data_IF_492392209291
#
_entry.id   IF_492392209291
#
_cell.length_a   1.000
_cell.length_b   1.000
_cell.length_c   1.000
_cell.angle_alpha   90.00
_cell.angle_beta   90.00
_cell.angle_gamma   90.00
#
_symmetry.space_group_name_H-M   'P 1'
#
loop_
_entity.id
_entity.type
_entity.pdbx_description
1 polymer ?
#
# COMPACT_ATOMS: atom_id res chain seq x y z
N UNK A 1 35.41 -0.09 15.06
CA UNK A 1 34.14 -1.02 13.84
C UNK A 1 32.86 0.33 13.88
N UNK A 2 33.30 0.33 12.21
CA UNK A 2 32.16 1.28 11.28
C UNK A 2 30.95 0.39 11.72
N UNK A 3 29.54 1.57 12.32
CA UNK A 3 28.45 0.94 12.24
C UNK A 3 27.68 1.90 11.22
N UNK A 4 26.43 1.12 11.08
CA UNK A 4 25.59 1.89 9.76
C UNK A 4 24.21 2.31 10.53
N UNK A 5 23.38 3.88 10.22
CA UNK A 5 22.34 4.06 10.51
C UNK A 5 21.70 4.18 9.11
N UNK A 6 20.04 4.42 8.96
CA UNK A 6 19.44 4.60 8.46
C UNK A 6 19.15 6.16 7.87
N UNK A 7 19.69 6.89 6.83
CA UNK A 7 19.57 8.40 6.86
C UNK A 7 18.73 8.61 5.56
N UNK A 8 18.00 9.25 5.08
CA UNK A 8 18.25 10.19 3.57
C UNK A 8 17.58 8.79 2.92
N UNK A 9 17.15 7.71 3.01
CA UNK A 9 16.52 6.64 2.06
C UNK A 9 17.84 6.01 1.81
N UNK A 10 18.92 6.12 2.46
CA UNK A 10 20.10 5.25 2.23
C UNK A 10 20.29 4.40 3.99
N UNK A 11 21.26 3.82 3.81
CA UNK A 11 22.58 3.32 4.55
C UNK A 11 23.06 4.25 4.50
N UNK A 12 24.20 4.52 5.67
CA UNK A 12 25.11 5.67 5.80
C UNK A 12 26.06 4.60 6.95
N UNK A 13 27.70 4.67 6.56
CA UNK A 13 28.20 4.27 7.41
C UNK A 13 28.59 5.48 8.63
N UNK A 14 28.78 5.19 9.71
CA UNK A 14 28.72 6.19 10.46
C UNK A 14 29.90 5.59 11.69
N UNK A 15 31.02 6.17 12.57
CA UNK A 15 32.15 5.74 13.35
C UNK A 15 30.63 6.28 14.78
N UNK A 16 30.56 4.91 15.27
CA UNK A 16 29.63 4.67 16.45
C UNK A 16 29.86 5.31 17.94
N UNK A 17 29.37 6.40 18.30
CA UNK A 17 30.18 7.22 19.40
C UNK A 17 29.70 6.18 20.55
N UNK A 18 30.53 5.94 21.53
CA UNK A 18 30.84 5.31 22.84
C UNK A 18 31.14 6.14 23.82
N UNK A 19 29.80 5.96 24.24
CA UNK A 19 29.70 6.49 26.00
C UNK A 19 30.17 6.14 27.03
N UNK A 20 30.72 5.93 28.28
CA UNK A 20 30.64 5.31 29.63
C UNK A 20 29.93 6.11 31.08
N UNK A 21 30.03 5.73 31.43
CA UNK A 21 29.06 5.86 32.76
C UNK A 21 29.08 5.07 33.88
N UNK A 22 29.57 5.15 35.09
CA UNK A 22 30.41 4.28 35.88
C UNK A 22 30.91 2.98 35.51
N UNK A 23 31.83 3.15 34.89
CA UNK A 23 33.15 2.10 34.41
C UNK A 23 32.44 1.44 33.06
N UNK A 24 31.25 1.41 32.74
CA UNK A 24 30.64 0.63 31.95
C UNK A 24 30.57 1.21 30.39
N UNK A 25 30.38 0.82 29.50
CA UNK A 25 29.84 1.21 27.91
C UNK A 25 28.30 1.21 28.05
N UNK A 26 27.50 2.50 27.73
CA UNK A 26 26.02 2.70 28.02
C UNK A 26 25.86 2.73 26.44
N UNK A 27 24.82 1.98 26.42
CA UNK A 27 23.57 2.18 25.28
C UNK A 27 23.25 3.31 24.90
N UNK A 28 23.46 4.33 23.63
CA UNK A 28 23.23 5.56 23.06
C UNK A 28 21.77 5.16 22.64
N UNK A 29 20.97 5.66 23.21
CA UNK A 29 19.41 5.96 22.63
C UNK A 29 18.92 6.30 21.40
N UNK A 30 19.89 7.25 21.05
CA UNK A 30 19.46 8.28 19.75
C UNK A 30 20.20 7.37 18.61
N UNK A 31 21.11 6.54 18.85
CA UNK A 31 21.82 5.45 17.90
C UNK A 31 21.32 4.54 17.67
N UNK A 32 20.50 3.76 18.72
CA UNK A 32 19.87 2.88 18.72
C UNK A 32 18.10 2.64 17.70
N UNK A 33 17.93 4.04 17.95
CA UNK A 33 16.58 4.82 17.32
C UNK A 33 17.24 4.88 15.95
N UNK A 34 18.16 5.22 15.55
CA UNK A 34 18.37 5.37 13.86
C UNK A 34 19.07 4.13 13.28
N UNK A 35 19.55 3.04 14.07
CA UNK A 35 19.79 1.60 13.98
C UNK A 35 18.90 1.16 13.20
N UNK A 36 17.68 0.99 14.28
CA UNK A 36 16.42 0.38 14.61
C UNK A 36 15.40 1.20 13.24
N UNK A 37 14.97 2.22 12.99
CA UNK A 37 14.35 2.76 12.64
C UNK A 37 14.86 2.12 10.81
N UNK A 38 13.75 1.70 10.20
CA UNK A 38 13.99 1.68 8.79
C UNK A 38 13.05 2.28 7.97
N UNK A 39 13.20 4.14 8.04
CA UNK A 39 12.30 4.49 7.15
C UNK A 39 12.47 4.25 5.58
N UNK A 40 13.54 3.45 5.44
CA UNK A 40 14.07 3.18 3.53
C UNK A 40 12.98 2.65 2.81
N UNK A 41 11.98 1.85 3.84
CA UNK A 41 11.42 0.99 3.02
C UNK A 41 9.85 1.77 2.67
N UNK A 42 9.80 2.60 3.47
CA UNK A 42 8.42 3.38 3.22
C UNK A 42 9.03 4.21 2.29
N UNK A 43 10.27 5.43 2.41
CA UNK A 43 10.44 6.22 1.49
C UNK A 43 10.91 5.48 0.24
N UNK A 44 11.81 4.62 0.00
CA UNK A 44 11.53 3.12 -1.47
C UNK A 44 10.62 3.61 -1.79
N UNK A 45 9.06 3.09 -1.50
CA UNK A 45 7.67 2.87 -2.00
C UNK A 45 7.15 4.57 -2.29
N UNK A 46 7.80 5.22 -1.61
CA UNK A 46 7.02 7.09 -1.88
C UNK A 46 7.53 6.91 -2.68
N UNK A 47 8.72 7.56 -3.10
CA UNK A 47 9.97 7.51 -4.34
C UNK A 47 9.40 6.95 -5.45
N UNK A 48 9.22 5.49 -5.32
CA UNK A 48 8.45 4.89 -6.59
C UNK A 48 7.03 5.31 -6.98
N UNK A 49 6.37 5.73 -6.08
CA UNK A 49 4.76 6.32 -6.78
C UNK A 49 4.87 7.74 -6.99
N UNK A 50 5.69 8.33 -6.57
CA UNK A 50 5.97 9.87 -7.11
C UNK A 50 6.04 10.14 -8.54
N UNK A 51 7.16 8.56 -9.16
CA UNK A 51 7.81 8.80 -10.68
C UNK A 51 9.22 8.28 -10.61
N UNK A 52 9.94 7.95 -9.17
CA UNK A 52 11.10 8.21 -9.38
C UNK A 52 11.52 6.44 -10.03
N UNK A 53 12.23 6.45 -11.15
CA UNK A 53 12.19 4.93 -11.31
C UNK A 53 13.11 4.70 -10.55
N UNK A 54 13.63 2.71 -10.35
CA UNK A 54 14.36 2.17 -9.63
C UNK A 54 15.92 2.45 -9.57
N UNK A 55 16.02 2.42 -10.63
CA UNK A 55 17.48 3.45 -11.15
C UNK A 55 17.75 4.46 -11.14
N UNK A 56 16.76 5.44 -11.07
CA UNK A 56 17.31 6.69 -10.35
C UNK A 56 17.03 6.71 -9.06
N UNK A 57 16.75 6.23 -8.43
CA UNK A 57 16.51 6.39 -6.79
C UNK A 57 17.60 6.78 -6.16
N UNK A 58 18.73 6.42 -6.64
CA UNK A 58 20.12 7.47 -5.75
C UNK A 58 20.07 8.48 -5.99
N UNK A 59 20.10 9.13 -7.36
CA UNK A 59 19.80 10.75 -8.04
C UNK A 59 18.48 11.04 -7.31
N UNK A 60 17.87 10.95 -6.67
CA UNK A 60 16.48 11.90 -5.70
C UNK A 60 16.86 11.67 -4.50
N UNK A 61 17.83 10.89 -3.76
CA UNK A 61 18.26 11.22 -2.84
C UNK A 61 19.43 12.81 -2.58
N UNK A 62 18.97 13.15 -1.13
CA UNK A 62 20.13 14.43 -0.80
C UNK A 62 21.84 14.03 -1.08
N UNK A 63 22.62 14.99 -1.53
CA UNK A 63 24.02 14.70 -1.73
C UNK A 63 24.37 13.89 -0.14
N UNK A 64 25.47 12.64 -0.02
CA UNK A 64 26.28 13.34 1.28
C UNK A 64 27.78 13.78 0.98
N UNK A 65 28.13 14.29 1.89
CA UNK A 65 29.16 14.67 2.27
C UNK A 65 30.41 13.74 1.87
N UNK A 66 31.41 14.39 1.61
CA UNK A 66 32.53 13.53 0.65
C UNK A 66 32.99 12.74 1.81
N UNK A 67 33.68 11.51 1.28
CA UNK A 67 34.25 10.40 2.37
C UNK A 67 32.94 9.55 2.96
N UNK A 68 31.59 10.08 2.81
CA UNK A 68 30.98 9.01 3.43
C UNK A 68 30.15 7.86 2.55
N UNK A 69 30.36 6.79 3.47
CA UNK A 69 29.87 5.64 2.42
C UNK A 69 28.64 5.13 2.18
N UNK A 70 28.16 4.90 1.41
CA UNK A 70 26.76 4.65 1.64
C UNK A 70 26.63 3.67 0.63
N UNK A 71 25.23 2.89 1.20
CA UNK A 71 24.89 1.45 0.46
C UNK A 71 23.24 1.52 -0.03
N UNK A 72 23.21 0.50 -0.31
CA UNK A 72 21.21 -0.19 -0.62
C UNK A 72 20.22 0.87 -1.45
N UNK A 73 21.28 1.75 -2.78
CA UNK A 73 20.90 2.72 -3.06
C UNK A 73 20.61 1.96 -4.37
N UNK A 74 21.53 0.91 -5.01
CA UNK A 74 21.10 0.23 -6.42
C UNK A 74 19.74 0.08 -6.50
N UNK A 75 19.70 -0.05 -7.93
CA UNK A 75 18.37 -0.50 -8.25
C UNK A 75 18.25 -2.32 -7.73
N UNK A 76 19.09 -2.86 -7.56
CA UNK A 76 18.57 -4.38 -7.29
C UNK A 76 18.17 -4.70 -5.78
N UNK A 77 18.48 -3.37 -4.97
CA UNK A 77 18.50 -3.45 -3.68
C UNK A 77 17.17 -3.20 -3.52
N UNK A 78 17.17 -1.50 -3.98
CA UNK A 78 15.29 -0.25 -3.92
C UNK A 78 14.36 -1.55 -4.63
N UNK A 79 14.52 -2.48 -5.83
CA UNK A 79 13.74 -2.88 -6.28
C UNK A 79 13.50 -4.48 -5.17
N UNK A 80 14.03 -4.41 -4.52
CA UNK A 80 14.17 -5.84 -3.57
C UNK A 80 13.25 -5.38 -2.24
N UNK A 81 13.25 -4.41 -1.77
CA UNK A 81 12.77 -3.62 -1.03
C UNK A 81 10.98 -3.34 -1.31
N UNK A 82 10.91 -2.69 -2.62
CA UNK A 82 9.85 -2.37 -2.82
C UNK A 82 8.96 -3.40 -3.20
N UNK A 83 9.22 -4.49 -3.59
CA UNK A 83 9.04 -5.95 -3.79
C UNK A 83 8.45 -6.76 -2.57
N UNK A 84 8.99 -6.44 -1.27
CA UNK A 84 9.19 -7.47 -0.06
C UNK A 84 7.73 -6.33 0.65
N UNK A 85 8.06 -4.87 0.45
CA UNK A 85 6.90 -3.93 1.37
C UNK A 85 5.65 -4.35 0.55
N UNK A 86 5.72 -4.29 -0.42
CA UNK A 86 4.34 -4.53 -1.71
C UNK A 86 3.79 -5.57 -1.12
N UNK A 87 4.50 -6.56 -1.60
CA UNK A 87 3.95 -8.25 -1.03
C UNK A 87 3.51 -8.00 0.40
N UNK A 88 3.92 -7.79 1.49
CA UNK A 88 3.78 -7.82 2.29
C UNK A 88 2.50 -7.21 2.68
N UNK A 89 2.09 -5.87 2.26
CA UNK A 89 0.85 -4.78 2.06
C UNK A 89 0.00 -5.96 1.23
N UNK A 90 0.20 -6.41 0.07
CA UNK A 90 -0.82 -6.64 -0.44
C UNK A 90 -1.18 -7.72 0.30
N UNK A 91 -0.90 -8.53 0.80
CA UNK A 91 -1.34 -9.71 1.67
C UNK A 91 -1.85 -9.23 3.03
N UNK A 92 -1.19 -8.63 3.89
CA UNK A 92 -1.99 -7.61 4.61
C UNK A 92 -3.30 -7.44 4.39
N UNK A 93 -3.26 -7.18 3.31
CA UNK A 93 -5.02 -6.33 2.91
C UNK A 93 -5.85 -7.23 2.67
N UNK A 94 -5.60 -8.58 2.09
CA UNK A 94 -6.17 -9.79 1.43
C UNK A 94 -6.73 -10.41 2.76
N UNK A 95 -5.70 -10.09 3.30
CA UNK A 95 -5.73 -11.39 4.53
C UNK A 95 -6.96 -10.19 6.19
N UNK A 96 -7.09 -9.34 5.27
CA UNK A 96 -7.44 -8.52 6.74
C UNK A 96 -9.44 -8.79 7.17
N UNK A 97 -9.73 -9.16 8.33
CA UNK A 97 -11.02 -9.33 8.77
C UNK A 97 -11.82 -8.32 8.03
N UNK A 98 -12.90 -8.67 7.30
CA UNK A 98 -13.61 -7.43 7.36
C UNK A 98 -14.56 -7.47 8.26
N UNK A 99 -15.01 -8.29 8.96
CA UNK A 99 -16.41 -8.14 10.38
C UNK A 99 -16.13 -6.66 11.34
N UNK A 100 -14.98 -5.74 10.61
CA UNK A 100 -14.68 -4.76 11.74
C UNK A 100 -15.06 -3.41 10.88
N UNK A 101 -15.95 -3.52 9.64
CA UNK A 101 -15.76 -2.94 8.66
C UNK A 101 -17.37 -2.69 8.69
N UNK A 102 -18.34 -1.59 8.99
CA UNK A 102 -20.01 -1.70 8.75
C UNK A 102 -19.64 -0.88 7.23
N UNK A 103 -19.41 -1.90 6.38
CA UNK A 103 -19.76 -1.73 4.84
C UNK A 103 -20.73 -1.46 4.64
N UNK A 104 -21.10 -0.07 3.56
CA UNK A 104 -22.58 -0.16 2.94
C UNK A 104 -22.39 -0.25 1.46
N UNK A 105 -21.21 0.04 0.96
CA UNK A 105 -20.98 -0.16 -0.24
C UNK A 105 -19.65 -0.93 -0.91
N UNK A 106 -19.43 -1.79 -1.99
CA UNK A 106 -19.09 -2.56 -2.57
C UNK A 106 -18.60 -1.91 -4.13
N UNK A 107 -17.56 -0.98 -4.16
CA UNK A 107 -17.31 -0.45 -5.38
C UNK A 107 -16.17 -2.27 -6.11
N UNK A 108 -16.35 -2.71 -6.91
CA UNK A 108 -15.23 -3.31 -7.89
C UNK A 108 -15.13 -2.89 -9.31
N UNK A 109 -13.43 -2.58 -9.40
CA UNK A 109 -13.14 -2.31 -11.39
C UNK A 109 -12.18 -2.77 -11.31
N UNK A 110 -11.80 -3.10 -12.81
CA UNK A 110 -10.74 -3.81 -13.31
C UNK A 110 -9.93 -3.01 -13.66
N UNK A 111 -8.46 -2.96 -13.80
CA UNK A 111 -7.18 -2.71 -14.22
C UNK A 111 -6.48 -3.51 -15.28
N UNK A 112 -6.36 -2.86 -16.22
CA UNK A 112 -5.93 -3.64 -17.67
C UNK A 112 -4.72 -2.62 -17.62
N UNK A 113 -3.47 -3.83 -17.60
CA UNK A 113 -2.07 -3.94 -17.89
C UNK A 113 -1.95 -4.69 -19.09
N UNK A 114 -1.80 -4.59 -19.83
CA UNK A 114 -1.47 -5.17 -21.57
C UNK A 114 -2.41 -6.59 -21.10
N UNK A 115 -2.08 -7.33 -21.30
CA UNK A 115 -2.73 -8.84 -21.18
C UNK A 115 -3.28 -9.29 -20.25
N UNK A 116 -2.92 -8.56 -18.87
CA UNK A 116 -3.55 -8.45 -17.96
C UNK A 116 -4.45 -7.95 -16.95
N UNK A 117 -5.53 -8.38 -16.54
CA UNK A 117 -6.88 -7.64 -15.65
C UNK A 117 -6.54 -7.67 -14.37
N UNK A 118 -6.72 -6.51 -13.54
CA UNK A 118 -6.77 -7.14 -12.13
C UNK A 118 -7.85 -6.42 -11.50
N UNK A 119 -8.28 -7.25 -10.44
CA UNK A 119 -9.57 -7.14 -9.94
C UNK A 119 -9.55 -6.04 -8.83
N UNK A 120 -10.64 -5.23 -8.71
CA UNK A 120 -9.78 -3.96 -7.15
C UNK A 120 -10.98 -4.03 -6.84
N UNK A 121 -10.76 -4.13 -4.82
CA UNK A 121 -12.41 -4.00 -4.22
C UNK A 121 -12.02 -2.94 -3.36
N UNK A 122 -13.16 -1.81 -3.07
CA UNK A 122 -13.18 -0.94 -2.40
C UNK A 122 -14.41 -0.73 -1.60
N UNK A 123 -14.52 -0.95 -0.49
CA UNK A 123 -15.24 -0.53 0.74
C UNK A 123 -15.80 0.27 0.87
N UNK A 124 -17.37 0.93 1.38
CA UNK A 124 -16.90 2.23 1.90
C UNK A 124 -18.16 2.33 2.73
N UNK A 125 -17.36 2.40 4.14
CA UNK A 125 -17.93 2.35 5.32
C UNK A 125 -19.02 3.35 5.59
N UNK A 126 -19.97 2.87 7.06
CA UNK A 126 -21.10 3.35 7.39
C UNK A 126 -20.60 5.10 7.81
N UNK A 127 -19.51 5.40 8.17
CA UNK A 127 -19.11 6.31 8.56
C UNK A 127 -18.55 7.44 7.50
N UNK A 128 -18.83 6.62 5.75
CA UNK A 128 -18.12 7.81 4.68
C UNK A 128 -17.04 7.55 4.21
N UNK A 129 -16.11 6.80 4.81
CA UNK A 129 -15.01 6.33 4.61
C UNK A 129 -14.67 5.08 3.71
N UNK A 130 -13.94 5.50 2.77
CA UNK A 130 -13.64 4.30 1.67
C UNK A 130 -12.16 3.05 2.32
N UNK A 131 -12.22 2.36 1.79
CA UNK A 131 -10.92 1.09 2.51
C UNK A 131 -10.47 0.30 1.47
N UNK A 132 -9.72 0.09 1.16
CA UNK A 132 -9.18 -0.78 0.00
C UNK A 132 -9.29 -2.35 0.93
N UNK A 133 -10.26 -2.87 -0.14
CA UNK A 133 -10.44 -4.60 0.58
C UNK A 133 -9.15 -5.05 0.10
N UNK A 134 -9.09 -5.08 -1.29
CA UNK A 134 -7.98 -6.28 -1.74
C UNK A 134 -7.65 -5.71 -3.57
N UNK A 135 -7.02 -6.73 -4.34
CA UNK A 135 -6.70 -6.85 -5.73
C UNK A 135 -6.21 -7.95 -5.69
N UNK A 136 -6.22 -8.51 -6.73
CA UNK A 136 -6.78 -9.83 -7.11
C UNK A 136 -6.41 -9.79 -8.86
N UNK A 137 -5.47 -10.98 -9.09
CA UNK A 137 -5.12 -10.72 -11.04
C UNK A 137 -6.70 -11.76 -11.36
N UNK A 138 -7.23 -11.24 -12.19
CA UNK A 138 -8.32 -11.49 -13.26
C UNK A 138 -8.16 -12.48 -14.25
N UNK A 139 -9.56 -13.17 -14.82
CA UNK A 139 -9.10 -13.73 -15.81
C UNK A 139 -9.92 -13.12 -16.82
N UNK A 140 -10.63 -12.43 -17.08
CA UNK A 140 -11.63 -11.92 -18.03
C UNK A 140 -12.03 -10.33 -17.91
N UNK A 141 -12.05 -9.94 -19.60
CA UNK A 141 -11.99 -8.62 -19.99
C UNK A 141 -13.20 -7.96 -19.76
N UNK A 142 -14.01 -7.96 -18.93
CA UNK A 142 -15.26 -7.30 -17.94
C UNK A 142 -14.94 -6.62 -17.13
N UNK A 143 -14.75 -5.61 -16.94
CA UNK A 143 -14.19 -4.57 -15.85
C UNK A 143 -14.44 -3.15 -16.77
N UNK A 144 -15.58 -2.48 -15.87
CA UNK A 144 -15.84 -1.23 -15.73
C UNK A 144 -14.74 -0.31 -14.97
N UNK A 145 -14.30 0.49 -16.34
CA UNK A 145 -12.79 1.42 -16.13
C UNK A 145 -13.17 3.06 -15.09
N UNK A 146 -13.10 2.55 -13.52
CA UNK A 146 -13.72 4.14 -13.13
C UNK A 146 -12.48 4.35 -12.01
N UNK A 147 -11.08 3.94 -11.79
CA UNK A 147 -10.37 4.71 -10.91
C UNK A 147 -8.95 4.90 -11.20
N UNK A 148 -8.67 5.32 -12.18
CA UNK A 148 -7.46 4.94 -12.85
C UNK A 148 -7.07 6.20 -13.50
N UNK A 149 -7.54 7.61 -13.41
CA UNK A 149 -6.90 8.51 -13.06
C UNK A 149 -5.65 8.90 -12.05
N UNK A 150 -5.37 8.75 -10.44
CA UNK A 150 -4.23 8.46 -9.84
C UNK A 150 -3.44 7.53 -10.38
N UNK A 151 -3.74 6.60 -10.18
CA UNK A 151 -2.54 5.32 -11.01
C UNK A 151 -1.35 5.14 -12.00
N UNK A 152 -2.08 6.13 -12.63
CA UNK A 152 -1.27 6.38 -14.27
C UNK A 152 0.28 7.21 -13.91
N UNK A 153 -0.14 7.76 -13.13
CA UNK A 153 1.78 8.10 -12.66
C UNK A 153 2.34 7.08 -12.26
N UNK A 154 2.04 6.29 -12.04
CA UNK A 154 2.68 5.31 -11.47
C UNK A 154 3.37 4.10 -12.45
N UNK A 155 1.90 3.78 -12.94
CA UNK A 155 2.45 2.67 -14.28
C UNK A 155 3.39 3.63 -15.10
N UNK A 156 3.38 4.25 -15.86
CA UNK A 156 4.80 5.16 -16.88
C UNK A 156 5.68 4.63 -16.52
N UNK A 157 6.11 4.83 -14.92
CA UNK A 157 7.73 4.29 -14.95
C UNK A 157 8.15 2.81 -15.19
N UNK A 158 7.16 2.35 -15.38
CA UNK A 158 7.60 0.66 -15.63
C UNK A 158 7.62 0.09 -16.69
N UNK A 159 8.84 0.34 -17.82
CA UNK A 159 9.06 -0.28 -18.56
C UNK A 159 8.38 -1.60 -19.42
N UNK A 160 9.03 -2.50 -17.99
CA UNK A 160 8.62 -3.81 -18.77
C UNK A 160 8.04 -4.61 -17.98
N UNK A 161 6.42 -5.02 -18.12
CA UNK A 161 6.12 -5.86 -17.01
C UNK A 161 6.56 -7.51 -17.47
N UNK A 162 6.56 -8.01 -15.83
CA UNK A 162 7.46 -9.33 -15.91
C UNK A 162 5.92 -10.99 -15.45
N UNK A 163 4.64 -10.12 -15.32
CA UNK A 163 4.03 -11.13 -15.05
C UNK A 163 2.85 -10.09 -13.93
N UNK A 164 1.65 -10.85 -14.02
CA UNK A 164 0.99 -10.19 -12.76
C UNK A 164 1.17 -10.03 -11.38
N UNK A 165 1.82 -10.81 -10.70
CA UNK A 165 2.61 -10.52 -9.73
C UNK A 165 2.99 -9.11 -9.73
N UNK A 166 3.74 -9.00 -10.58
CA UNK A 166 4.16 -7.56 -10.71
C UNK A 166 3.71 -6.40 -11.05
N UNK A 167 2.37 -6.58 -11.65
CA UNK A 167 1.06 -5.23 -11.74
C UNK A 167 0.55 -5.80 -11.03
N UNK A 168 0.15 -6.20 -9.75
CA UNK A 168 -1.04 -6.58 -8.48
C UNK A 168 -0.10 -5.58 -7.51
N UNK A 169 1.45 -5.66 -7.51
CA UNK A 169 2.12 -5.17 -6.42
C UNK A 169 2.25 -3.51 -6.90
N UNK A 170 2.31 -2.99 -7.97
CA UNK A 170 2.30 -1.68 -8.34
C UNK A 170 1.11 -1.12 -8.40
N UNK A 171 0.01 -1.80 -8.86
CA UNK A 171 -1.05 -1.53 -8.88
C UNK A 171 -1.59 -1.15 -6.92
N UNK A 172 -1.36 -1.94 -6.50
CA UNK A 172 -1.90 -2.07 -4.71
C UNK A 172 -1.41 -1.09 -4.27
N UNK A 173 0.02 -0.84 -4.32
CA UNK A 173 0.98 0.42 -3.56
C UNK A 173 0.09 1.57 -4.19
N UNK A 174 -0.45 1.84 -5.96
CA UNK A 174 -0.81 2.56 -5.89
C UNK A 174 -2.38 3.05 -5.77
N UNK A 175 -3.15 2.05 -5.70
CA UNK A 175 -4.17 2.00 -5.12
C UNK A 175 -4.19 2.47 -3.11
N UNK A 176 -3.60 1.63 -2.56
CA UNK A 176 -3.72 2.20 -1.00
C UNK A 176 -2.75 3.39 -0.73
N UNK A 177 -1.95 3.98 -1.79
CA UNK A 177 -1.77 5.12 -1.72
C UNK A 177 -2.92 6.00 -1.72
N UNK A 178 -3.26 5.71 -2.59
CA UNK A 178 -4.63 6.93 -3.57
C UNK A 178 -6.09 6.81 -2.08
N UNK A 179 -6.50 5.59 -1.68
CA UNK A 179 -7.22 5.15 -1.03
C UNK A 179 -6.64 6.76 0.63
N UNK A 180 -5.83 6.63 1.00
CA UNK A 180 -4.87 7.82 1.97
C UNK A 180 -5.16 9.07 1.61
N UNK A 181 -5.53 9.79 0.70
CA UNK A 181 -6.04 10.53 -0.03
C UNK A 181 -7.62 11.29 -0.38
N UNK A 182 -8.33 10.07 -0.13
CA UNK A 182 -9.58 10.28 -0.31
C UNK A 182 -10.61 10.60 0.52
N UNK A 183 -11.24 11.91 0.62
CA UNK A 183 -12.22 12.75 1.61
C UNK A 183 -13.35 11.26 1.63
N UNK A 184 -14.23 11.45 3.20
CA UNK A 184 -15.50 10.92 3.27
C UNK A 184 -16.33 11.05 1.88
N UNK A 185 -17.08 10.77 1.70
CA UNK A 185 -18.36 10.69 0.76
C UNK A 185 -18.91 11.71 0.64
N UNK A 186 -18.98 12.50 0.06
CA UNK A 186 -19.99 13.53 -0.52
C UNK A 186 -21.40 13.12 0.47
N UNK A 187 -22.15 13.82 1.05
CA UNK A 187 -23.16 13.75 2.07
C UNK A 187 -23.26 12.11 3.12
N UNK A 188 -22.09 12.33 3.54
CA UNK A 188 -21.52 11.34 5.01
C UNK A 188 -22.88 11.36 5.91
N UNK A 189 -23.15 12.87 6.50
CA UNK A 189 -23.57 13.17 7.18
C UNK A 189 -25.37 12.40 7.32
N UNK A 190 -25.57 12.18 5.82
CA UNK A 190 -27.01 11.54 6.02
C UNK A 190 -26.70 9.71 5.54
N UNK A 191 -25.38 9.23 5.85
CA UNK A 191 -25.39 7.58 5.95
C UNK A 191 -25.87 6.87 7.04
N UNK A 192 -26.02 7.46 8.11
CA UNK A 192 -27.12 6.93 9.07
C UNK A 192 -28.13 6.39 8.92
N UNK A 193 -28.92 7.73 8.02
CA UNK A 193 -30.04 6.90 7.12
C UNK A 193 -30.32 6.07 6.55
N UNK A 194 -29.22 6.35 5.56
CA UNK A 194 -28.93 5.14 4.46
C UNK A 194 -28.81 3.91 5.10
N UNK A 195 -28.11 3.21 5.95
CA UNK A 195 -27.68 2.45 6.49
C UNK A 195 -28.64 2.14 7.42
N UNK A 196 -29.87 2.80 8.10
CA UNK A 196 -31.15 2.46 8.61
C UNK A 196 -31.80 2.05 7.76
N UNK A 197 -32.23 2.12 6.23
CA UNK A 197 -32.79 2.12 5.40
C UNK A 197 -32.66 0.54 5.06
N UNK A 198 -31.13 0.77 4.58
CA UNK A 198 -30.53 -0.77 4.00
C UNK A 198 -30.91 -1.57 5.12
N UNK A 199 -30.57 -1.99 6.35
CA UNK A 199 -30.56 -2.67 7.32
C UNK A 199 -32.21 -3.13 7.52
N UNK A 200 -33.22 -2.07 7.57
CA UNK A 200 -34.91 -2.51 7.43
C UNK A 200 -35.05 -3.12 6.12
N UNK A 201 -34.22 -3.20 5.11
CA UNK A 201 -34.26 -3.91 3.72
C UNK A 201 -34.14 -5.13 4.27
N UNK A 202 -32.47 -5.24 4.60
CA UNK A 202 -32.01 -6.37 4.81
C UNK A 202 -32.32 -7.85 5.61
N UNK A 203 -33.12 -7.07 6.45
CA UNK A 203 -34.04 -8.16 7.44
C UNK A 203 -35.87 -8.33 6.89
N UNK A 204 -35.80 -7.34 6.07
CA UNK A 204 -37.06 -8.22 5.52
C UNK A 204 -36.88 -9.15 4.24
N UNK A 205 -35.59 -9.08 3.87
CA UNK A 205 -35.32 -10.22 2.51
C UNK A 205 -34.59 -11.42 3.11
N UNK A 206 -34.45 -10.95 4.34
CA UNK A 206 -33.74 -12.42 5.16
C UNK A 206 -34.93 -12.96 5.62
N UNK A 207 -36.14 -12.66 6.26
CA UNK A 207 -37.45 -12.78 6.18
C UNK A 207 -37.91 -13.22 5.29
N UNK A 208 -38.07 -12.74 4.10
CA UNK A 208 -38.49 -13.48 3.09
C UNK A 208 -37.82 -14.69 2.03
N UNK A 209 -36.79 -15.41 2.70
CA UNK A 209 -36.40 -16.97 2.20
C UNK A 209 -37.29 -17.29 1.45
N UNK A 210 -37.06 -18.34 0.33
CA UNK A 210 -37.96 -18.65 -1.08
C UNK A 210 -38.61 -19.79 -0.32
N UNK A 211 -40.00 -19.79 -0.61
CA UNK A 211 -40.70 -21.08 -0.75
C UNK A 211 -40.49 -21.86 -1.61
N UNK A 212 -40.01 -23.08 -1.36
CA UNK A 212 -39.30 -24.56 -1.88
C UNK A 212 -40.37 -24.54 -3.23
N UNK A 213 -39.92 -24.62 -4.26
CA UNK A 213 -41.30 -24.50 -5.37
C UNK A 213 -40.95 -26.48 -5.37
N UNK A 214 -41.88 -27.28 -5.61
CA UNK A 214 -41.70 -28.35 -5.63
C UNK A 214 -40.83 -28.77 -6.64
N UNK A 215 -40.11 -30.04 -6.78
CA UNK A 215 -39.39 -30.70 -7.90
C UNK A 215 -40.20 -31.49 -8.77
N UNK A 216 -40.75 -31.09 -9.66
CA UNK A 216 -41.41 -32.09 -10.74
C UNK A 216 -39.57 -33.17 -11.44
#
# INVERSE_FOLDING_TARGET
>A
MPSEVVLGGRKVAVQRPRVRADGREVPLPTFQALAHTDPLNRRVVDQMLVGVATRQYARSLEPVPTGVVSRGTSKSSVSRRFVAKTTAQLRARQAAPLDGLDLVALILDGVHIGEHCLAVALGIAADGQTHALGLWEGATKNAAESLLSRTRHVKRNVKRWRGGQMMLRWVAAGVLEAVKGFRRLTGHADMPRLVAALRARGCRRCSAAPRDRPRR
#
